data_IF_431424919257
#
_entry.id   IF_431424919257
#
_cell.length_a   1.000
_cell.length_b   1.000
_cell.length_c   1.000
_cell.angle_alpha   90.00
_cell.angle_beta   90.00
_cell.angle_gamma   90.00
#
_symmetry.space_group_name_H-M   'P 1'
#
loop_
_entity.id
_entity.type
_entity.pdbx_description
1 polymer ?
#
# COMPACT_ATOMS: atom_id res chain seq x y z
N UNK A 1 7.41 -22.26 -11.00
CA UNK A 1 7.65 -21.06 -12.10
C UNK A 1 6.29 -20.02 -12.21
N UNK A 2 6.85 -19.02 -11.77
CA UNK A 2 5.86 -17.81 -11.42
C UNK A 2 5.15 -16.85 -13.24
N UNK A 3 4.21 -17.02 -13.02
CA UNK A 3 3.88 -16.62 -14.31
C UNK A 3 3.35 -14.95 -14.11
N UNK A 4 4.11 -14.19 -14.37
CA UNK A 4 3.77 -12.47 -13.93
C UNK A 4 3.43 -12.90 -15.08
N UNK A 5 2.14 -12.01 -14.56
CA UNK A 5 1.15 -11.49 -15.94
C UNK A 5 1.59 -10.30 -16.63
N UNK A 6 2.57 -10.41 -17.70
CA UNK A 6 2.58 -9.28 -18.78
C UNK A 6 1.44 -8.96 -19.04
N UNK A 7 0.86 -7.94 -18.50
CA UNK A 7 -0.39 -7.46 -19.55
C UNK A 7 0.64 -6.07 -20.47
N UNK A 8 0.96 -7.06 -21.41
CA UNK A 8 1.03 -5.87 -22.83
C UNK A 8 -0.06 -5.73 -23.62
N UNK A 9 -0.77 -4.53 -23.25
CA UNK A 9 -1.64 -3.92 -24.30
C UNK A 9 -0.33 -3.32 -25.42
N UNK A 10 -0.85 -3.96 -26.48
CA UNK A 10 0.59 -3.12 -27.76
C UNK A 10 0.89 -2.18 -28.08
N UNK A 11 0.41 -1.30 -26.87
CA UNK A 11 1.14 0.33 -26.62
C UNK A 11 2.17 -0.01 -26.06
N UNK A 12 3.14 -0.03 -26.21
CA UNK A 12 4.82 0.03 -25.62
C UNK A 12 4.23 0.70 -24.06
N UNK A 13 4.93 -0.06 -22.76
CA UNK A 13 5.57 1.01 -21.88
C UNK A 13 6.53 1.47 -22.02
N UNK A 14 6.43 2.75 -22.03
CA UNK A 14 7.59 3.86 -22.43
C UNK A 14 8.48 4.08 -21.37
N UNK A 15 8.41 3.20 -20.28
CA UNK A 15 9.26 3.30 -19.17
C UNK A 15 9.17 1.94 -18.17
N UNK A 16 10.01 0.82 -18.54
CA UNK A 16 10.51 0.04 -17.16
C UNK A 16 11.44 0.23 -16.63
N UNK A 17 11.29 0.36 -15.33
CA UNK A 17 12.61 0.39 -14.31
C UNK A 17 12.77 -1.26 -13.16
N UNK A 18 13.30 -1.66 -13.07
CA UNK A 18 14.05 -2.30 -11.91
C UNK A 18 14.13 -1.65 -10.62
N UNK A 19 14.16 -1.60 -9.57
CA UNK A 19 14.98 -1.22 -8.43
C UNK A 19 15.22 -2.50 -7.04
N UNK A 20 16.14 -2.32 -6.42
CA UNK A 20 16.63 -3.53 -5.80
C UNK A 20 15.63 -2.92 -4.68
N UNK A 21 15.13 -3.94 -3.41
CA UNK A 21 14.69 -3.46 -2.37
C UNK A 21 15.24 -4.32 -0.98
N UNK A 22 15.90 -3.65 0.08
CA UNK A 22 16.02 -4.72 0.70
C UNK A 22 15.13 -5.28 1.57
N UNK A 23 14.29 -4.51 1.91
CA UNK A 23 12.50 -5.06 2.72
C UNK A 23 11.85 -5.39 1.64
N UNK A 24 10.92 -6.77 1.31
CA UNK A 24 9.88 -6.80 1.00
C UNK A 24 9.27 -7.91 1.52
N UNK A 25 8.43 -7.37 2.31
CA UNK A 25 7.95 -8.05 3.33
C UNK A 25 9.02 -9.64 4.31
N UNK A 26 10.28 -8.96 5.12
CA UNK A 26 10.90 -9.40 5.58
C UNK A 26 11.66 -10.14 4.61
N UNK A 27 11.93 -9.93 3.32
CA UNK A 27 13.17 -10.39 2.68
C UNK A 27 13.70 -9.38 1.39
N UNK A 28 14.73 -9.88 1.16
CA UNK A 28 15.20 -8.89 -0.32
C UNK A 28 14.30 -9.31 -1.10
N UNK A 29 14.12 -7.89 -2.13
CA UNK A 29 13.06 -8.15 -3.28
C UNK A 29 13.42 -7.33 -4.44
N UNK A 30 12.67 -6.94 -4.92
CA UNK A 30 12.75 -5.39 -6.20
C UNK A 30 11.34 -5.22 -6.64
N UNK A 31 11.57 -3.81 -6.87
CA UNK A 31 10.02 -2.87 -7.50
C UNK A 31 10.35 -3.22 -8.82
N UNK A 32 9.26 -3.88 -9.54
CA UNK A 32 9.13 -3.24 -10.57
C UNK A 32 8.33 -2.21 -11.26
N UNK A 33 8.52 -0.96 -12.05
CA UNK A 33 7.80 -0.25 -12.00
C UNK A 33 7.45 0.15 -13.61
N UNK A 34 6.41 0.36 -13.68
CA UNK A 34 6.02 0.20 -15.68
C UNK A 34 4.80 1.21 -15.28
N UNK A 35 5.19 2.17 -16.78
CA UNK A 35 4.26 3.41 -17.13
C UNK A 35 3.23 2.67 -17.86
N UNK A 36 1.87 2.78 -17.44
CA UNK A 36 0.62 2.56 -18.62
C UNK A 36 -0.15 3.75 -18.93
N UNK A 37 -0.25 4.00 -20.24
CA UNK A 37 -0.64 4.42 -21.06
C UNK A 37 0.22 5.75 -20.73
N UNK A 38 -0.35 7.09 -20.71
CA UNK A 38 0.31 8.36 -21.03
C UNK A 38 0.62 9.08 -19.36
N UNK A 39 -0.20 8.06 -18.09
CA UNK A 39 -0.83 9.03 -16.81
C UNK A 39 -0.05 8.29 -15.94
N UNK A 40 -0.44 6.79 -15.37
CA UNK A 40 -0.46 5.89 -14.58
C UNK A 40 0.59 5.42 -14.43
N UNK A 41 1.60 5.04 -13.74
CA UNK A 41 2.54 4.45 -12.73
C UNK A 41 2.27 3.20 -12.01
N UNK A 42 2.60 2.24 -11.93
CA UNK A 42 2.51 0.90 -11.31
C UNK A 42 4.08 0.36 -10.58
N UNK A 43 3.75 0.02 -9.77
CA UNK A 43 4.77 -0.54 -9.37
C UNK A 43 4.50 -1.92 -8.41
N UNK A 44 5.13 -2.80 -8.83
CA UNK A 44 4.81 -4.40 -8.30
C UNK A 44 5.82 -4.63 -7.87
N UNK A 45 5.59 -5.35 -6.67
CA UNK A 45 7.02 -5.57 -5.48
C UNK A 45 6.90 -7.23 -5.45
N UNK A 46 8.21 -7.68 -5.47
CA UNK A 46 8.20 -9.01 -5.69
C UNK A 46 9.28 -9.83 -4.50
N UNK A 47 9.35 -10.17 -3.37
CA UNK A 47 10.51 -10.74 -2.74
C UNK A 47 11.02 -12.11 -3.13
N UNK A 48 12.16 -11.76 -2.61
CA UNK A 48 13.37 -12.75 -2.91
C UNK A 48 13.40 -13.88 -1.86
N UNK A 49 12.22 -15.00 -2.37
CA UNK A 49 12.29 -16.13 -0.95
C UNK A 49 13.24 -17.58 -1.37
N UNK A 50 13.34 -18.36 -0.80
CA UNK A 50 13.38 -19.90 -0.67
C UNK A 50 13.08 -20.33 -2.04
N UNK A 51 12.13 -20.10 -2.58
CA UNK A 51 10.98 -20.85 -3.43
C UNK A 51 11.18 -19.95 -4.41
N UNK A 52 12.04 -18.96 -4.77
CA UNK A 52 11.95 -18.05 -5.70
C UNK A 52 11.65 -16.34 -5.54
N UNK A 53 11.17 -16.17 -6.49
CA UNK A 53 10.44 -14.59 -6.61
C UNK A 53 8.98 -15.11 -6.38
N UNK A 54 8.44 -13.84 -5.47
CA UNK A 54 6.94 -14.22 -4.86
C UNK A 54 6.47 -12.66 -5.30
N UNK A 55 5.67 -12.94 -5.69
CA UNK A 55 4.37 -10.75 -5.51
C UNK A 55 4.37 -10.91 -4.30
N UNK A 56 4.07 -9.37 -3.91
CA UNK A 56 4.03 -9.42 -2.63
C UNK A 56 3.37 -8.09 -2.66
N UNK A 57 3.13 -7.15 -3.75
CA UNK A 57 1.88 -5.97 -3.78
C UNK A 57 1.90 -5.34 -4.57
N UNK A 58 1.08 -4.01 -4.96
CA UNK A 58 1.13 -3.22 -5.17
C UNK A 58 0.93 -2.57 -5.32
N UNK A 59 1.60 -0.88 -6.20
CA UNK A 59 0.69 0.40 -5.84
C UNK A 59 0.69 1.26 -7.42
N UNK A 60 -0.51 1.57 -7.35
CA UNK A 60 -0.89 2.67 -8.58
C UNK A 60 -0.93 3.88 -8.34
N UNK A 61 -0.73 5.29 -9.36
CA UNK A 61 -0.42 6.21 -9.24
C UNK A 61 -1.02 6.87 -10.17
N UNK A 62 -1.77 8.26 -9.99
CA UNK A 62 -1.74 8.71 -11.78
C UNK A 62 -0.64 9.84 -11.66
N UNK A 63 0.39 9.81 -12.29
CA UNK A 63 1.51 10.72 -12.73
C UNK A 63 0.84 12.24 -12.98
N UNK A 64 0.43 13.02 -12.34
CA UNK A 64 -0.21 14.00 -12.71
C UNK A 64 1.10 14.93 -12.06
N UNK A 65 1.69 16.05 -12.40
CA UNK A 65 2.96 16.90 -12.42
C UNK A 65 2.69 17.00 -10.67
N UNK A 66 1.47 17.28 -10.11
CA UNK A 66 1.74 17.10 -8.49
C UNK A 66 1.55 15.84 -7.84
N UNK A 67 2.63 14.82 -8.78
CA UNK A 67 2.56 13.42 -8.34
C UNK A 67 2.30 13.46 -6.40
N UNK A 68 1.39 13.02 -5.89
CA UNK A 68 0.53 13.66 -4.28
C UNK A 68 2.25 12.84 -3.60
N UNK A 69 3.25 13.53 -3.00
CA UNK A 69 3.42 13.73 -2.17
C UNK A 69 3.35 12.32 -1.09
N UNK A 70 3.61 11.31 -1.13
CA UNK A 70 3.01 10.54 -0.47
C UNK A 70 2.34 9.37 -0.94
N UNK A 71 2.58 8.84 -2.86
CA UNK A 71 2.56 7.65 -2.85
C UNK A 71 3.52 6.68 -3.04
N UNK A 72 3.30 5.79 -2.29
CA UNK A 72 4.65 4.81 -2.23
C UNK A 72 4.21 3.73 -1.59
N UNK A 73 5.51 3.05 -1.46
CA UNK A 73 5.37 1.73 -0.36
C UNK A 73 6.38 1.36 0.61
N UNK A 74 5.86 0.98 1.77
CA UNK A 74 6.97 1.32 2.96
C UNK A 74 6.80 -0.27 3.71
N UNK A 75 8.06 -0.52 3.87
CA UNK A 75 7.89 -1.72 4.98
C UNK A 75 7.93 -1.40 6.98
N UNK A 76 7.42 -1.94 7.37
CA UNK A 76 6.71 -1.79 8.66
C UNK A 76 6.50 -3.39 9.42
N UNK A 77 7.01 -3.61 10.40
CA UNK A 77 6.49 -4.54 11.56
C UNK A 77 5.55 -3.94 12.25
N UNK A 78 4.18 -4.09 11.07
CA UNK A 78 3.07 -3.23 11.86
C UNK A 78 2.06 -4.61 12.34
N UNK A 79 2.55 -5.65 12.91
CA UNK A 79 1.77 -6.74 13.35
C UNK A 79 3.12 -7.26 14.77
N UNK A 80 4.40 -7.12 15.10
CA UNK A 80 5.18 -6.86 15.81
C UNK A 80 5.71 -8.66 15.68
N UNK A 81 5.62 -8.97 15.24
CA UNK A 81 6.40 -10.46 14.49
C UNK A 81 7.28 -10.55 14.29
N UNK A 82 8.40 -9.15 13.90
CA UNK A 82 9.65 -8.97 13.77
C UNK A 82 9.59 -9.27 12.43
N UNK A 83 8.96 -9.45 11.24
CA UNK A 83 8.98 -9.17 9.96
C UNK A 83 8.02 -8.24 9.55
N UNK A 84 8.89 -7.40 8.75
CA UNK A 84 7.67 -6.24 7.98
C UNK A 84 6.78 -6.38 6.73
N UNK A 85 5.80 -6.55 7.12
CA UNK A 85 4.58 -6.29 6.31
C UNK A 85 5.05 -4.74 5.03
N UNK A 86 4.48 -4.56 3.53
CA UNK A 86 4.31 -3.80 2.65
C UNK A 86 2.88 -3.01 2.91
N UNK A 87 3.62 -1.85 3.09
CA UNK A 87 2.05 -0.91 3.34
C UNK A 87 2.00 -0.22 2.08
N UNK A 88 1.44 -0.38 1.26
CA UNK A 88 1.19 0.66 -0.44
C UNK A 88 -0.03 1.71 -0.23
N UNK A 89 0.33 2.50 -0.93
CA UNK A 89 -0.98 3.57 -0.73
C UNK A 89 -0.90 3.88 -2.35
N UNK A 90 -1.65 3.69 -3.04
CA UNK A 90 -2.53 4.11 -4.47
C UNK A 90 -3.59 5.26 -4.73
N UNK A 91 -3.09 6.20 -5.48
CA UNK A 91 -3.96 6.90 -5.60
C UNK A 91 -4.45 6.56 -7.13
N UNK A 92 -6.38 7.11 -6.77
CA UNK A 92 -6.93 6.94 -8.12
C UNK A 92 -7.46 8.27 -8.66
N UNK A 93 -7.54 8.33 -10.19
CA UNK A 93 -8.10 9.17 -10.50
C UNK A 93 -9.61 10.48 -10.63
N UNK A 94 -9.74 9.76 -9.33
CA UNK A 94 -10.70 10.10 -8.45
C UNK A 94 -10.07 11.24 -7.65
N UNK A 95 -9.12 11.26 -7.23
CA UNK A 95 -8.51 11.87 -6.29
C UNK A 95 -8.52 10.65 -4.84
N UNK A 96 -8.99 10.03 -5.07
CA UNK A 96 -9.59 8.61 -4.22
C UNK A 96 -8.19 7.76 -3.80
N UNK A 97 -7.68 7.94 -2.17
CA UNK A 97 -6.46 6.94 -2.24
C UNK A 97 -6.84 5.76 -1.73
N UNK A 98 -6.33 4.78 -1.80
CA UNK A 98 -6.01 3.49 -1.14
C UNK A 98 -4.92 2.98 -0.57
N UNK A 99 -4.77 2.30 1.10
CA UNK A 99 -4.10 1.96 1.87
C UNK A 99 -3.92 0.45 1.66
N UNK A 100 -3.05 -0.44 1.10
CA UNK A 100 -3.32 -1.89 1.14
C UNK A 100 -1.98 -1.84 2.22
N UNK A 101 -2.07 -3.37 3.07
CA UNK A 101 -1.31 -3.99 3.83
C UNK A 101 -1.15 -5.45 3.20
N UNK A 102 0.14 -5.63 3.03
CA UNK A 102 0.65 -6.83 2.32
C UNK A 102 1.73 -7.69 3.87
N UNK A 103 1.43 -8.94 3.98
CA UNK A 103 2.15 -9.76 4.52
C UNK A 103 2.41 -10.90 4.08
N UNK A 104 3.56 -11.60 4.56
CA UNK A 104 3.62 -12.83 4.59
C UNK A 104 2.95 -13.98 5.22
N UNK A 105 2.15 -14.80 4.59
CA UNK A 105 1.88 -15.79 4.44
C UNK A 105 2.97 -17.22 4.85
N UNK A 106 3.48 -17.66 5.95
CA UNK A 106 4.30 -18.72 5.56
C UNK A 106 3.47 -20.19 5.61
N UNK A 107 2.34 -20.59 5.88
CA UNK A 107 1.44 -21.48 4.92
C UNK A 107 1.12 -21.67 4.07
N UNK A 108 0.98 -20.93 3.46
CA UNK A 108 0.43 -20.82 1.74
C UNK A 108 1.78 -20.13 1.26
N UNK A 109 2.90 -19.44 1.90
CA UNK A 109 4.35 -19.32 1.05
C UNK A 109 3.81 -18.72 -0.35
N UNK A 110 3.15 -17.88 0.41
CA UNK A 110 2.54 -16.34 -0.45
C UNK A 110 2.43 -15.22 0.15
N UNK A 111 1.95 -14.34 -0.52
CA UNK A 111 1.56 -12.91 0.43
C UNK A 111 0.03 -12.99 0.65
N UNK A 112 -0.06 -11.95 1.69
CA UNK A 112 -1.99 -11.70 2.05
C UNK A 112 -2.30 -10.62 2.19
N UNK A 113 -2.85 -9.81 1.63
CA UNK A 113 -3.23 -8.65 1.57
C UNK A 113 -4.76 -8.32 2.64
N UNK A 114 -4.57 -7.24 3.16
CA UNK A 114 -5.61 -6.43 3.73
C UNK A 114 -5.41 -4.84 3.02
N UNK A 115 -6.88 -4.59 3.52
CA UNK A 115 -7.43 -2.92 3.07
C UNK A 115 -7.59 -2.33 4.22
N UNK A 116 -7.65 -1.15 4.70
CA UNK A 116 -8.13 -0.27 5.66
C UNK A 116 -9.97 -0.70 5.67
N UNK A 117 -10.43 -0.91 7.17
CA UNK A 117 -11.70 -1.52 6.99
C UNK A 117 -12.33 0.41 7.64
N UNK A 118 -13.05 1.08 6.98
CA UNK A 118 -13.31 2.65 7.46
C UNK A 118 -14.26 1.81 8.78
N UNK A 119 -15.10 1.40 8.78
CA UNK A 119 -16.21 1.50 9.88
C UNK A 119 -15.10 1.12 11.22
N UNK A 120 -14.05 0.33 11.05
CA UNK A 120 -13.57 -0.04 12.16
C UNK A 120 -12.78 1.54 12.59
N UNK A 121 -12.48 2.34 11.50
CA UNK A 121 -11.44 3.26 11.85
C UNK A 121 -11.91 4.36 12.12
N UNK A 122 -13.29 4.24 11.80
CA UNK A 122 -14.29 5.94 12.31
C UNK A 122 -14.54 5.12 13.47
N UNK A 123 -14.78 3.82 14.17
CA UNK A 123 -15.31 3.12 15.54
C UNK A 123 -14.08 3.92 16.32
N UNK A 124 -13.01 3.83 15.54
CA UNK A 124 -11.40 3.59 16.57
C UNK A 124 -11.40 5.52 16.98
N UNK A 125 -11.99 6.16 15.90
CA UNK A 125 -12.06 7.57 16.00
C UNK A 125 -12.93 8.10 17.18
N UNK A 126 -14.26 7.34 16.86
CA UNK A 126 -15.33 7.70 17.87
C UNK A 126 -15.03 7.49 19.18
N UNK A 127 -14.07 6.73 19.75
CA UNK A 127 -14.02 6.64 20.86
C UNK A 127 -13.24 7.56 21.92
N UNK A 128 -12.47 8.30 20.59
CA UNK A 128 -11.23 9.59 20.69
C UNK A 128 -12.10 10.76 20.77
N UNK A 129 -13.25 10.81 19.96
CA UNK A 129 -13.63 12.04 19.18
C UNK A 129 -15.11 11.75 18.83
N UNK A 130 -16.06 12.96 18.65
CA UNK A 130 -17.72 12.76 17.42
C UNK A 130 -17.03 11.41 16.50
N UNK A 131 -18.00 10.76 15.77
CA UNK A 131 -17.63 9.97 14.65
C UNK A 131 -17.47 10.90 13.37
N UNK A 132 -16.93 10.59 12.14
CA UNK A 132 -16.77 11.47 11.39
C UNK A 132 -17.06 10.60 10.21
N UNK A 133 -18.05 10.66 9.12
CA UNK A 133 -17.99 10.54 8.00
C UNK A 133 -17.11 10.39 7.27
N UNK A 134 -16.00 9.43 6.89
CA UNK A 134 -15.01 9.32 6.51
C UNK A 134 -14.91 9.15 5.10
N UNK A 135 -14.17 10.15 4.27
CA UNK A 135 -13.11 9.88 3.34
C UNK A 135 -11.89 9.93 3.46
N UNK A 136 -10.91 9.07 3.27
CA UNK A 136 -9.49 8.47 3.98
C UNK A 136 -9.13 8.80 3.22
N UNK A 137 -7.54 9.07 3.14
CA UNK A 137 -6.52 9.08 3.00
C UNK A 137 -5.52 8.84 3.60
N UNK A 138 -4.22 8.19 3.57
CA UNK A 138 -2.83 8.07 4.13
C UNK A 138 -2.01 9.07 3.58
N UNK A 139 -1.42 9.64 4.20
CA UNK A 139 -0.60 10.74 3.63
C UNK A 139 0.72 10.75 4.18
N UNK A 140 1.13 9.88 4.78
CA UNK A 140 2.68 9.82 5.88
C UNK A 140 3.28 8.86 6.03
N UNK A 141 4.40 8.56 5.66
CA UNK A 141 5.63 7.45 6.56
C UNK A 141 6.31 8.46 7.19
N UNK A 142 6.27 8.16 8.47
CA UNK A 142 7.28 9.14 9.52
C UNK A 142 8.72 7.79 9.52
N UNK A 143 9.82 8.45 8.97
CA UNK A 143 10.74 7.68 8.54
C UNK A 143 11.69 7.41 10.04
N UNK A 144 10.98 8.60 10.93
CA UNK A 144 11.76 9.10 12.16
C UNK A 144 11.12 7.98 13.03
N UNK A 145 10.40 7.44 13.09
CA UNK A 145 9.38 6.73 14.37
C UNK A 145 8.63 5.51 13.37
N UNK A 146 9.11 5.40 12.48
CA UNK A 146 8.79 3.85 11.57
C UNK A 146 7.62 3.85 11.87
N UNK A 147 6.65 5.06 11.53
CA UNK A 147 4.52 5.11 12.03
C UNK A 147 4.59 5.32 9.99
N UNK A 148 2.90 4.42 10.00
CA UNK A 148 2.45 5.19 8.77
C UNK A 148 1.20 5.94 9.69
N UNK A 149 0.59 6.82 9.24
CA UNK A 149 -0.72 7.75 9.40
C UNK A 149 -1.34 7.77 8.52
N UNK A 150 -2.85 7.59 8.74
CA UNK A 150 -4.01 7.83 7.65
C UNK A 150 -4.23 8.97 8.07
N UNK A 151 -4.75 10.17 7.25
CA UNK A 151 -5.23 11.27 7.52
C UNK A 151 -6.91 11.34 6.95
N UNK A 152 -7.88 11.90 7.96
CA UNK A 152 -9.13 11.65 7.74
C UNK A 152 -10.22 12.73 7.31
N UNK A 153 -10.53 12.68 6.25
CA UNK A 153 -11.49 14.03 5.56
C UNK A 153 -12.77 13.36 6.42
N UNK A 154 -13.81 14.66 6.12
CA UNK A 154 -15.35 14.63 6.71
C UNK A 154 -15.45 14.79 5.84
N UNK A 155 -16.86 14.27 5.32
CA UNK A 155 -17.91 14.84 4.54
C UNK A 155 -17.95 15.91 3.98
N UNK A 156 -17.91 16.89 4.93
CA UNK A 156 -18.11 18.92 5.03
C UNK A 156 -16.41 19.00 4.31
N UNK A 157 -15.58 18.50 4.39
CA UNK A 157 -14.44 18.91 4.03
C UNK A 157 -13.39 19.89 4.53
N UNK A 158 -13.80 19.85 5.80
CA UNK A 158 -13.65 21.08 7.05
C UNK A 158 -12.73 20.52 7.70
N UNK A 159 -12.58 19.32 8.26
CA UNK A 159 -12.46 19.24 9.36
C UNK A 159 -10.67 17.65 9.30
N UNK A 160 -9.76 17.87 9.36
CA UNK A 160 -8.70 16.63 9.05
C UNK A 160 -8.39 16.25 10.42
N UNK A 161 -7.99 14.78 10.35
CA UNK A 161 -7.54 14.56 11.83
C UNK A 161 -6.69 13.19 11.39
N UNK A 162 -5.76 12.81 12.70
CA UNK A 162 -4.99 11.76 12.03
C UNK A 162 -5.32 10.66 12.94
N UNK A 163 -4.95 9.25 11.78
CA UNK A 163 -5.16 7.89 13.31
C UNK A 163 -3.92 7.13 12.30
N UNK A 164 -3.05 6.79 13.58
CA UNK A 164 -1.83 5.75 13.55
C UNK A 164 -2.82 4.59 12.31
N UNK A 165 -2.02 4.16 11.74
CA UNK A 165 -2.32 2.48 10.90
C UNK A 165 -1.61 1.61 11.88
N UNK A 166 -2.82 0.67 12.07
CA UNK A 166 -2.71 -0.29 13.29
C UNK A 166 -3.57 -1.66 12.18
N UNK A 167 -3.05 -2.81 13.01
CA UNK A 167 -3.65 -3.82 12.60
C UNK A 167 -5.53 -4.02 13.04
N UNK A 168 -5.39 -3.08 14.25
CA UNK A 168 -7.20 -2.82 14.37
C UNK A 168 -8.35 -2.17 13.54
N UNK A 169 -7.37 -1.59 12.53
CA UNK A 169 -8.14 -0.71 11.28
C UNK A 169 -8.23 -1.26 10.12
N UNK A 170 -7.31 -2.84 10.25
CA UNK A 170 -7.37 -3.44 9.29
C UNK A 170 -8.83 -4.17 8.64
N UNK A 171 -9.21 -4.55 7.71
CA UNK A 171 -9.89 -5.55 7.25
C UNK A 171 -9.24 -7.02 7.24
N UNK A 172 -10.23 -8.08 6.69
CA UNK A 172 -9.86 -9.21 6.69
C UNK A 172 -8.60 -10.04 5.56
N UNK A 173 -7.60 -10.39 6.00
CA UNK A 173 -6.75 -11.22 5.42
C UNK A 173 -7.15 -12.09 4.05
N UNK A 174 -6.70 -11.31 2.76
CA UNK A 174 -6.89 -12.08 1.57
C UNK A 174 -5.83 -13.15 0.57
N UNK A 175 -5.72 -14.15 0.19
CA UNK A 175 -4.64 -14.55 -0.65
C UNK A 175 -4.80 -13.54 -1.92
N UNK A 176 -3.38 -13.08 -2.38
CA UNK A 176 -3.35 -12.55 -3.31
C UNK A 176 -3.01 -13.50 -4.86
#
# INVERSE_FOLDING_TARGET
>A
MDRGTWIGNGNAAEKVSLTARDDVLGFPGFELETIQGTVMTVCDFYALTEQGFVYAGRTAGYDFDDAAEGDGAWPLDLTGDGRSELITRSTFGDGMSCVFVYRWNAAEGGSQRSEVDWDKADAQLARLSAPLGVTARAETYHAQDNTVTLTLYTESGTKETTLPLTTDVLGEWSTE
#
